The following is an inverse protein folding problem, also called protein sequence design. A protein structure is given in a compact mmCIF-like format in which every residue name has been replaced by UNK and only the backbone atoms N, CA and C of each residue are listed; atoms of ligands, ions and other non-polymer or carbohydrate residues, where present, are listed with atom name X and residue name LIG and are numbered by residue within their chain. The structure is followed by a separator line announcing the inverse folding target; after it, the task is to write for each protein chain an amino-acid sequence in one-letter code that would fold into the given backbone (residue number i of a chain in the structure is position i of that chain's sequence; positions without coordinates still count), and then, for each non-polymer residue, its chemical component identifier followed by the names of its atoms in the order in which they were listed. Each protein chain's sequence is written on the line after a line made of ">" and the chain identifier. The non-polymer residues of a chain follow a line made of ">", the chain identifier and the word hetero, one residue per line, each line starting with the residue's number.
data_IF_042169022977
#
_entry.id   IF_042169022977
#
_cell.length_a   1.000
_cell.length_b   1.000
_cell.length_c   1.000
_cell.angle_alpha   90.00
_cell.angle_beta   90.00
_cell.angle_gamma   90.00
#
_symmetry.space_group_name_H-M   'P 1'
#
loop_
_entity.id
_entity.type
_entity.pdbx_description
1 polymer ?
#
# COMPACT_ATOMS: atom_id res chain seq x y z
N UNK A 1 -9.07 21.41 14.66
CA UNK A 1 -8.04 20.25 14.82
C UNK A 1 -6.80 20.85 13.72
N UNK A 2 -5.65 21.17 14.42
CA UNK A 2 -5.06 21.57 13.43
C UNK A 2 -4.13 20.71 12.45
N UNK A 3 -4.32 19.06 12.71
CA UNK A 3 -3.74 18.18 12.17
C UNK A 3 -2.78 17.92 11.75
N UNK A 4 -1.93 17.76 12.70
CA UNK A 4 -0.44 18.24 12.45
C UNK A 4 0.39 17.36 12.19
N UNK A 5 -0.18 15.83 11.67
CA UNK A 5 0.33 14.62 11.15
C UNK A 5 0.98 14.91 9.64
N UNK A 6 2.24 14.50 9.50
CA UNK A 6 2.72 15.16 7.99
C UNK A 6 2.27 13.94 7.32
N UNK A 7 2.12 12.52 7.72
CA UNK A 7 1.71 11.44 6.95
C UNK A 7 1.01 10.66 8.00
N UNK A 8 0.05 9.79 7.81
CA UNK A 8 -0.90 9.09 8.30
C UNK A 8 -0.51 7.67 8.05
N UNK A 9 -0.52 6.69 8.86
CA UNK A 9 -0.90 5.16 8.86
C UNK A 9 -1.44 4.28 9.95
N UNK A 10 -2.41 3.30 9.94
CA UNK A 10 -3.09 2.34 11.20
C UNK A 10 -2.69 1.37 10.82
N UNK A 11 -2.30 0.81 12.27
CA UNK A 11 -2.33 -0.92 12.14
C UNK A 11 -3.58 -1.33 12.94
N UNK A 12 -4.30 -1.84 12.87
CA UNK A 12 -6.31 -2.14 12.99
C UNK A 12 -6.08 -4.03 12.98
N UNK A 13 -6.68 -3.94 14.46
CA UNK A 13 -6.42 -5.36 14.94
C UNK A 13 -8.24 -5.74 15.12
N UNK A 14 -9.05 -6.37 14.20
CA UNK A 14 -9.78 -7.15 14.35
C UNK A 14 -10.21 -8.57 14.38
N UNK A 15 -10.64 -8.63 15.28
CA UNK A 15 -11.20 -10.55 15.49
C UNK A 15 -10.24 -11.85 14.42
N UNK A 16 -8.83 -11.42 15.19
CA UNK A 16 -8.02 -12.10 15.00
C UNK A 16 -7.23 -11.51 13.81
N UNK A 17 -7.73 -10.87 13.01
CA UNK A 17 -6.90 -10.34 11.13
C UNK A 17 -6.11 -8.89 11.96
N UNK A 18 -5.11 -8.91 11.86
CA UNK A 18 -4.30 -7.75 11.76
C UNK A 18 -4.09 -6.83 10.21
N UNK A 19 -4.51 -5.71 9.96
CA UNK A 19 -4.61 -5.23 8.90
C UNK A 19 -3.65 -3.91 8.55
N UNK A 20 -3.08 -3.42 8.19
CA UNK A 20 -1.93 -2.13 7.91
C UNK A 20 -2.23 -1.46 6.68
N UNK A 21 -2.80 -0.54 7.34
CA UNK A 21 -2.98 0.84 6.27
C UNK A 21 -2.21 1.52 6.29
N UNK A 22 -0.63 1.93 5.38
CA UNK A 22 -0.31 3.05 5.38
C UNK A 22 -0.51 4.41 5.02
N UNK A 23 -1.89 4.68 4.81
CA UNK A 23 -1.71 5.97 3.98
C UNK A 23 -0.90 6.21 2.67
N UNK A 24 -0.45 7.57 2.77
CA UNK A 24 0.53 8.19 2.24
C UNK A 24 1.83 7.47 2.81
N UNK A 25 3.00 6.86 2.10
CA UNK A 25 3.99 6.56 2.26
C UNK A 25 4.95 6.57 1.59
N UNK A 26 6.14 6.45 2.35
CA UNK A 26 7.63 5.58 1.33
C UNK A 26 8.22 4.42 1.80
N UNK A 27 8.86 3.66 0.96
CA UNK A 27 9.51 2.26 1.46
C UNK A 27 10.79 2.77 2.36
N UNK A 28 10.31 2.83 3.65
CA UNK A 28 11.05 3.09 4.77
C UNK A 28 11.46 2.20 5.43
N UNK A 29 12.49 2.09 5.79
CA UNK A 29 12.90 0.85 7.02
C UNK A 29 12.92 1.21 8.14
N UNK A 30 12.39 1.99 8.75
CA UNK A 30 11.83 1.84 10.36
C UNK A 30 10.37 1.62 10.07
N UNK A 31 9.62 2.20 9.05
CA UNK A 31 8.04 2.20 8.79
C UNK A 31 8.22 0.74 8.88
N UNK A 32 9.28 -0.56 7.94
CA UNK A 32 8.88 -1.60 7.26
C UNK A 32 9.01 -2.36 9.03
N UNK A 33 10.33 -1.89 10.30
CA UNK A 33 10.27 -2.46 11.65
C UNK A 33 9.37 -2.44 12.25
N UNK A 34 8.84 -1.44 12.12
CA UNK A 34 7.69 -0.86 13.22
C UNK A 34 6.24 -1.56 13.16
N UNK A 35 5.92 -1.50 11.81
CA UNK A 35 5.06 -2.57 10.87
C UNK A 35 4.87 -3.93 10.88
N UNK A 36 6.22 -4.34 10.98
CA UNK A 36 6.58 -5.49 11.03
C UNK A 36 6.46 -6.37 12.30
N UNK A 37 6.32 -6.12 13.35
CA UNK A 37 6.39 -6.55 14.61
C UNK A 37 5.11 -6.90 14.91
N UNK A 38 4.11 -6.29 14.16
CA UNK A 38 2.54 -6.35 13.86
C UNK A 38 2.11 -7.94 13.15
N UNK A 39 2.87 -8.00 12.44
CA UNK A 39 2.82 -9.41 11.53
C UNK A 39 1.28 -9.02 10.89
N UNK A 40 1.47 -8.18 10.19
CA UNK A 40 -0.05 -7.98 9.50
C UNK A 40 -0.57 -8.71 8.52
N UNK A 41 -1.52 -9.95 8.67
CA UNK A 41 -2.24 -10.37 7.96
C UNK A 41 -2.81 -9.86 6.69
N UNK A 42 -3.06 -8.45 6.27
CA UNK A 42 -3.20 -7.65 4.90
C UNK A 42 -2.47 -6.48 5.39
N UNK A 43 -2.18 -5.82 4.03
CA UNK A 43 -1.65 -4.27 4.16
C UNK A 43 -1.98 -3.88 2.68
N UNK A 44 -1.93 -2.12 2.86
CA UNK A 44 -2.72 -1.96 2.46
C UNK A 44 -1.62 -0.56 1.84
N UNK A 45 -1.19 -0.50 0.45
CA UNK A 45 -0.10 0.20 0.18
C UNK A 45 0.07 0.95 -1.12
N UNK A 46 0.01 2.40 -1.02
CA UNK A 46 -0.19 3.12 -2.16
C UNK A 46 0.98 2.67 -3.43
N UNK A 47 0.33 3.26 -4.42
CA UNK A 47 1.21 2.82 -5.83
C UNK A 47 1.59 3.49 -6.96
N UNK A 48 1.08 5.37 -6.37
CA UNK A 48 0.93 6.09 -7.45
C UNK A 48 2.37 6.32 -7.87
N UNK A 49 3.81 6.16 -6.76
CA UNK A 49 5.07 6.76 -7.15
C UNK A 49 5.11 7.92 -6.93
N UNK A 50 6.25 8.33 -7.31
CA UNK A 50 6.92 9.84 -7.20
C UNK A 50 7.63 10.00 -8.52
N UNK A 51 7.73 11.21 -9.11
CA UNK A 51 8.33 11.62 -9.88
C UNK A 51 8.88 13.32 -10.18
N UNK A 52 9.80 13.49 -10.86
CA UNK A 52 10.40 14.91 -10.53
C UNK A 52 9.18 15.81 -11.30
N UNK A 53 7.90 15.90 -11.79
CA UNK A 53 7.28 16.68 -11.95
C UNK A 53 6.37 17.18 -10.76
N UNK A 54 6.22 16.12 -10.24
CA UNK A 54 5.46 16.44 -8.95
C UNK A 54 6.02 16.79 -8.14
N UNK A 55 7.24 16.62 -8.13
CA UNK A 55 8.07 16.99 -6.87
C UNK A 55 8.62 18.58 -7.05
N UNK A 56 9.04 18.96 -8.71
CA UNK A 56 9.11 20.11 -8.43
C UNK A 56 7.91 21.18 -8.23
N UNK A 57 6.92 20.65 -8.42
CA UNK A 57 5.40 21.22 -8.07
C UNK A 57 5.04 21.07 -6.11
N UNK A 58 5.84 20.64 -5.29
CA UNK A 58 5.78 20.44 -3.93
C UNK A 58 4.98 19.56 -3.66
N UNK A 59 4.73 18.30 -4.71
CA UNK A 59 4.11 17.17 -3.91
C UNK A 59 4.72 16.27 -4.02
N UNK A 60 4.70 15.76 -2.62
CA UNK A 60 6.04 14.66 -2.24
C UNK A 60 4.86 13.13 -2.33
N UNK A 61 5.33 12.24 -3.65
CA UNK A 61 4.95 11.03 -3.76
C UNK A 61 4.64 10.16 -3.05
N UNK A 62 4.16 8.89 -3.32
CA UNK A 62 4.50 7.62 -2.36
C UNK A 62 5.10 6.35 -3.41
N UNK A 63 5.45 5.52 -2.40
CA UNK A 63 5.75 4.19 -3.13
C UNK A 63 5.90 3.65 -4.55
N UNK A 64 6.40 3.61 -5.08
CA UNK A 64 6.37 3.23 -6.49
C UNK A 64 5.78 1.67 -5.96
N UNK A 65 5.35 1.32 -7.65
CA UNK A 65 4.66 -0.05 -7.24
C UNK A 65 5.71 -1.62 -7.05
N UNK A 66 6.85 -1.23 -7.22
CA UNK A 66 7.59 -2.07 -6.76
C UNK A 66 8.45 -2.02 -5.57
N UNK A 67 8.32 -0.72 -5.54
CA UNK A 67 8.59 -0.69 -4.04
C UNK A 67 7.50 -1.06 -2.78
N UNK A 68 5.96 -0.81 -3.36
CA UNK A 68 5.21 -1.62 -2.35
C UNK A 68 5.35 -3.01 -2.68
N UNK A 69 5.46 -3.70 -3.92
CA UNK A 69 5.73 -5.30 -3.63
C UNK A 69 6.62 -5.55 -2.74
N UNK A 70 8.01 -5.23 -3.03
CA UNK A 70 9.24 -5.39 -2.17
C UNK A 70 8.85 -5.01 -0.70
N UNK A 71 8.28 -4.42 0.00
CA UNK A 71 7.57 -4.10 0.65
C UNK A 71 6.87 -4.99 1.73
N UNK A 72 5.37 -5.60 0.75
CA UNK A 72 4.89 -6.88 1.02
C UNK A 72 5.48 -7.85 1.26
N UNK A 73 6.17 -7.79 0.41
CA UNK A 73 7.37 -9.07 0.65
C UNK A 73 7.97 -9.19 1.99
N UNK A 74 8.22 -7.98 2.50
CA UNK A 74 9.38 -8.19 2.94
C UNK A 74 8.36 -8.60 4.44
N UNK A 75 6.99 -7.42 4.67
CA UNK A 75 6.30 -8.01 5.60
C UNK A 75 5.41 -9.64 5.35
N UNK A 76 5.49 -10.23 4.45
CA UNK A 76 5.31 -11.48 3.97
C UNK A 76 3.53 -11.72 4.63
N UNK A 77 2.57 -10.60 4.32
CA UNK A 77 1.42 -10.80 4.48
C UNK A 77 0.78 -11.74 3.73
N UNK A 78 -0.45 -12.49 4.25
CA UNK A 78 -1.61 -13.50 3.38
C UNK A 78 -2.45 -12.18 1.86
N UNK A 79 -2.54 -11.13 2.24
CA UNK A 79 -2.96 -10.32 1.10
C UNK A 79 -2.75 -8.72 1.33
N UNK A 80 -2.72 -8.36 -0.13
CA UNK A 80 -2.15 -7.33 -0.32
C UNK A 80 -2.76 -6.94 -1.35
N UNK A 81 -3.24 -5.60 -0.94
CA UNK A 81 -4.03 -4.58 -1.52
C UNK A 81 -3.47 -3.50 -2.12
N UNK A 82 -2.97 -3.02 -3.26
CA UNK A 82 -2.70 -1.59 -3.76
C UNK A 82 -3.97 -0.73 -3.69
N UNK A 83 -3.25 0.56 -3.77
CA UNK A 83 -4.16 1.91 -3.10
C UNK A 83 -3.87 3.10 -3.96
N UNK A 84 -4.58 4.27 -3.68
CA UNK A 84 -3.82 5.41 -4.79
C UNK A 84 -3.80 5.19 -6.16
N UNK A 85 -4.15 4.15 -6.98
CA UNK A 85 -4.22 4.37 -8.13
C UNK A 85 -5.66 5.06 -8.52
N UNK A 86 -5.47 5.31 -9.71
CA UNK A 86 -6.93 6.12 -10.66
C UNK A 86 -7.32 7.32 -9.52
N UNK A 87 -6.56 7.80 -9.09
CA UNK A 87 -7.32 8.92 -8.18
C UNK A 87 -7.16 10.20 -8.67
N UNK A 88 -6.29 10.82 -9.45
CA UNK A 88 -6.58 12.11 -10.30
C UNK A 88 -5.88 11.49 -11.54
N UNK A 89 -5.93 12.61 -12.66
CA UNK A 89 -5.22 12.11 -13.59
C UNK A 89 -4.18 12.53 -14.32
N UNK A 90 -3.76 13.43 -13.24
CA UNK A 90 -2.20 13.53 -12.75
C UNK A 90 -1.10 12.81 -11.95
N UNK A 91 -2.32 11.58 -11.03
CA UNK A 91 -1.60 10.68 -9.90
C UNK A 91 -1.83 9.85 -9.99
N UNK A 92 -2.40 8.82 -11.01
CA UNK A 92 -2.55 7.57 -11.28
C UNK A 92 -1.25 6.51 -11.53
N UNK A 93 -1.69 5.25 -11.20
CA UNK A 93 -0.59 4.01 -12.08
C UNK A 93 -1.69 3.46 -12.45
N UNK A 94 -1.41 2.31 -13.01
CA UNK A 94 -1.99 1.17 -13.78
C UNK A 94 -2.12 0.06 -12.53
N UNK A 95 -3.15 0.14 -12.22
CA UNK A 95 -3.36 -1.10 -11.04
C UNK A 95 -3.60 -2.71 -11.42
N UNK A 96 -3.60 -2.21 -13.25
CA UNK A 96 -3.55 -4.39 -13.61
C UNK A 96 -2.00 -4.48 -13.85
N UNK A 97 -0.92 -3.68 -14.06
CA UNK A 97 0.51 -3.90 -13.80
C UNK A 97 1.16 -3.88 -12.81
N UNK A 98 0.25 -3.18 -11.45
CA UNK A 98 0.80 -4.16 -10.12
C UNK A 98 0.29 -5.16 -9.86
N UNK A 99 -0.86 -5.40 -9.83
CA UNK A 99 -1.18 -6.80 -10.19
C UNK A 99 -0.42 -7.88 -10.67
N UNK A 100 -0.19 -7.75 -11.94
CA UNK A 100 0.96 -8.73 -12.44
C UNK A 100 2.38 -9.28 -12.55
N UNK A 101 2.80 -7.81 -11.89
CA UNK A 101 3.86 -7.49 -11.84
C UNK A 101 4.01 -8.85 -9.55
N UNK A 102 2.76 -7.88 -8.79
CA UNK A 102 2.85 -8.96 -7.61
C UNK A 102 2.87 -10.36 -7.40
N UNK A 103 1.50 -10.82 -8.50
CA UNK A 103 1.53 -12.38 -8.84
C UNK A 103 2.76 -13.08 -9.12
N UNK A 104 3.56 -12.51 -9.94
CA UNK A 104 5.24 -12.71 -10.14
C UNK A 104 5.52 -12.87 -9.19
N UNK A 105 6.02 -11.64 -8.57
CA UNK A 105 7.31 -11.62 -7.32
C UNK A 105 6.64 -12.08 -5.61
N UNK A 106 5.36 -12.20 -5.49
CA UNK A 106 5.12 -12.62 -4.65
C UNK A 106 3.70 -13.69 -4.53
N UNK A 107 4.24 -14.64 -5.25
CA UNK A 107 2.90 -15.86 -5.38
C UNK A 107 2.32 -16.28 -4.43
N UNK A 108 2.51 -16.13 -3.54
CA UNK A 108 2.58 -16.75 -1.98
C UNK A 108 1.43 -15.68 -1.08
N UNK A 109 1.45 -14.42 -1.46
CA UNK A 109 0.93 -13.15 -1.23
C UNK A 109 -0.28 -13.05 -2.31
N UNK A 110 -1.74 -13.07 -1.76
CA UNK A 110 -2.83 -13.03 -2.45
C UNK A 110 -3.25 -11.44 -2.89
N UNK A 111 -3.14 -11.18 -4.26
CA UNK A 111 -3.06 -9.89 -4.57
C UNK A 111 -5.37 -9.40 -4.64
N UNK A 112 -5.44 -8.14 -3.99
CA UNK A 112 -6.73 -7.81 -4.16
C UNK A 112 -6.79 -6.61 -4.66
N UNK A 113 -7.60 -6.82 -5.79
CA UNK A 113 -8.00 -5.18 -6.78
C UNK A 113 -9.23 -4.88 -6.52
N UNK A 114 -9.57 -3.66 -5.36
CA UNK A 114 -10.91 -3.40 -4.99
C UNK A 114 -11.64 -2.55 -5.88
N UNK A 115 -12.79 -2.84 -6.64
CA UNK A 115 -13.37 -2.38 -7.56
C UNK A 115 -14.18 -1.26 -6.69
N UNK A 116 -14.56 -0.02 -7.45
CA UNK A 116 -15.26 1.32 -6.71
C UNK A 116 -17.30 0.92 -6.30
N UNK A 117 -16.94 0.68 -5.27
CA UNK A 117 -18.70 0.65 -4.38
C UNK A 117 -18.65 -1.43 -4.53
N UNK A 118 -17.55 -1.81 -4.77
CA UNK A 118 -18.07 -3.03 -4.28
C UNK A 118 -17.17 -3.59 -3.28
N UNK A 119 -17.98 -4.44 -2.56
CA UNK A 119 -17.41 -5.00 -1.38
C UNK A 119 -16.36 -6.27 -1.66
N UNK A 120 -15.36 -6.01 -0.78
CA UNK A 120 -14.55 -7.23 -0.90
C UNK A 120 -14.47 -8.14 0.77
N UNK A 121 -14.38 -9.45 0.29
CA UNK A 121 -14.50 -10.07 1.49
C UNK A 121 -13.29 -11.05 1.97
N UNK A 122 -12.19 -10.41 3.03
CA UNK A 122 -11.16 -11.48 3.09
C UNK A 122 -10.95 -12.20 4.19
N UNK A 123 -11.18 -13.55 3.60
CA UNK A 123 -11.23 -14.86 4.81
C UNK A 123 -9.87 -15.55 5.25
N UNK A 124 -9.15 -15.55 6.32
CA UNK A 124 -8.03 -15.96 6.49
C UNK A 124 -8.33 -17.10 7.46
#
# INVERSE_FOLDING_TARGET
>A
AEGSSYSQGYVIRQKGMTMFHSGDALADQELLRNVGKFHPDVVFLPINGRDEIREKQGIVGNMSMEEAVLFAKQLSPRVFIPMHYDLFANNGFDVETCRIHAEKTIPQVKTIVPLLGKKITIQL
#
